data_IF_154561222534
#
_entry.id   IF_154561222534
#
_cell.length_a   1.000
_cell.length_b   1.000
_cell.length_c   1.000
_cell.angle_alpha   90.00
_cell.angle_beta   90.00
_cell.angle_gamma   90.00
#
_symmetry.space_group_name_H-M   'P 1'
#
loop_
_entity.id
_entity.type
_entity.pdbx_description
1 polymer ?
#
# COMPACT_ATOMS: atom_id res chain seq x y z
N UNK A 1 -32.24 11.22 -39.05
CA UNK A 1 -31.01 12.14 -37.87
C UNK A 1 -30.89 11.30 -36.98
N UNK A 2 -30.66 10.50 -36.79
CA UNK A 2 -30.62 9.67 -35.66
C UNK A 2 -28.91 9.24 -34.65
N UNK A 3 -28.41 9.84 -35.31
CA UNK A 3 -26.97 10.02 -34.34
C UNK A 3 -26.59 10.78 -33.36
N UNK A 4 -27.63 10.94 -32.88
CA UNK A 4 -27.53 12.19 -31.64
C UNK A 4 -27.14 11.08 -29.98
N UNK A 5 -27.81 9.81 -30.03
CA UNK A 5 -28.53 9.35 -28.82
C UNK A 5 -27.76 8.29 -28.54
N UNK A 6 -26.68 7.58 -29.42
CA UNK A 6 -25.34 6.68 -29.09
C UNK A 6 -23.95 7.63 -28.24
N UNK A 7 -24.20 8.82 -28.61
CA UNK A 7 -22.38 9.48 -28.70
C UNK A 7 -22.52 10.09 -27.01
N UNK A 8 -23.89 10.44 -26.51
CA UNK A 8 -24.03 11.16 -25.42
C UNK A 8 -24.01 10.17 -24.49
N UNK A 9 -24.84 8.94 -24.14
CA UNK A 9 -23.69 7.91 -23.26
C UNK A 9 -22.12 7.71 -23.26
N UNK A 10 -21.87 7.31 -24.52
CA UNK A 10 -20.23 7.35 -24.36
C UNK A 10 -18.82 8.27 -23.66
N UNK A 11 -19.93 9.16 -23.79
CA UNK A 11 -19.29 10.71 -22.78
C UNK A 11 -19.26 10.63 -21.97
N UNK A 12 -20.35 10.22 -21.32
CA UNK A 12 -20.83 10.16 -19.93
C UNK A 12 -19.81 8.87 -19.25
N UNK A 13 -20.31 7.77 -19.89
CA UNK A 13 -19.25 6.94 -19.05
C UNK A 13 -17.52 7.36 -18.86
N UNK A 14 -16.85 7.92 -20.14
CA UNK A 14 -15.54 8.33 -20.27
C UNK A 14 -15.17 9.00 -19.00
N UNK A 15 -15.88 10.19 -18.96
CA UNK A 15 -16.09 10.95 -17.80
C UNK A 15 -16.22 10.53 -16.51
N UNK A 16 -17.41 9.69 -16.32
CA UNK A 16 -17.24 9.04 -15.11
C UNK A 16 -16.36 7.98 -14.56
N UNK A 17 -15.73 7.18 -15.62
CA UNK A 17 -14.43 6.35 -15.67
C UNK A 17 -13.35 7.52 -15.16
N UNK A 18 -13.10 8.07 -16.00
CA UNK A 18 -11.86 8.87 -15.61
C UNK A 18 -12.48 9.42 -13.97
N UNK A 19 -13.69 9.85 -13.88
CA UNK A 19 -13.32 10.50 -12.33
C UNK A 19 -12.85 9.21 -11.19
N UNK A 20 -13.66 8.20 -11.70
CA UNK A 20 -13.41 6.97 -10.52
C UNK A 20 -11.75 6.64 -10.78
N UNK A 21 -11.16 6.76 -11.55
CA UNK A 21 -9.62 6.34 -11.77
C UNK A 21 -8.80 7.32 -10.80
N UNK A 22 -9.63 8.60 -11.25
CA UNK A 22 -8.47 10.02 -10.54
C UNK A 22 -8.93 10.21 -9.28
N UNK A 23 -10.45 9.70 -8.43
CA UNK A 23 -10.51 9.97 -7.20
C UNK A 23 -10.81 8.56 -6.56
N UNK A 24 -10.77 7.13 -6.86
CA UNK A 24 -10.59 6.22 -6.55
C UNK A 24 -9.73 6.69 -5.11
N UNK A 25 -9.99 6.48 -3.90
CA UNK A 25 -9.02 6.29 -2.39
C UNK A 25 -7.82 5.40 -3.13
N UNK A 26 -6.86 5.56 -3.02
CA UNK A 26 -5.65 5.33 -3.75
C UNK A 26 -5.32 4.13 -2.48
N UNK A 27 -5.76 2.94 -3.05
CA UNK A 27 -5.44 1.64 -2.62
C UNK A 27 -4.24 1.19 -2.32
N UNK A 28 -3.49 1.52 -1.16
CA UNK A 28 -2.07 1.11 -1.27
C UNK A 28 -1.89 -0.32 -1.87
N UNK A 29 -1.04 -0.51 -2.86
CA UNK A 29 -0.74 -1.72 -3.47
C UNK A 29 0.19 -2.18 -2.50
N UNK A 30 -0.08 -2.61 -1.31
CA UNK A 30 0.76 -3.58 -0.72
C UNK A 30 1.36 -4.05 -1.24
N UNK A 31 2.19 -4.14 -1.63
CA UNK A 31 3.78 -5.00 -2.37
C UNK A 31 4.44 -5.63 -1.76
N UNK A 32 3.26 -7.01 -1.75
CA UNK A 32 3.00 -8.10 -0.85
C UNK A 32 3.46 -9.27 -1.27
N UNK A 33 3.97 -10.13 -1.54
CA UNK A 33 4.01 -11.84 -2.32
C UNK A 33 3.19 -12.39 -1.09
N UNK A 34 2.00 -13.21 -1.15
CA UNK A 34 1.63 -13.86 -0.35
C UNK A 34 1.95 -15.54 -0.96
N UNK A 35 2.24 -16.14 -0.14
CA UNK A 35 2.75 -17.73 -0.11
C UNK A 35 1.64 -18.67 0.97
N UNK A 36 1.70 -20.09 -0.06
CA UNK A 36 0.80 -21.16 0.88
C UNK A 36 1.88 -21.69 1.43
N UNK A 37 3.30 -21.29 1.96
CA UNK A 37 3.84 -22.22 2.20
C UNK A 37 4.93 -21.20 3.06
N UNK A 38 5.27 -21.60 4.40
CA UNK A 38 6.14 -21.14 5.55
C UNK A 38 7.53 -21.05 4.20
N UNK A 39 8.35 -21.88 3.99
CA UNK A 39 9.41 -22.09 3.37
C UNK A 39 9.51 -21.60 2.06
N UNK A 40 8.60 -21.93 1.65
CA UNK A 40 8.71 -20.04 0.02
C UNK A 40 8.70 -18.95 0.76
N UNK A 41 8.26 -18.43 1.28
CA UNK A 41 8.51 -17.09 2.18
C UNK A 41 9.92 -16.72 2.43
N UNK A 42 9.59 -18.03 3.19
CA UNK A 42 11.77 -17.90 3.85
C UNK A 42 12.46 -18.03 3.11
N UNK A 43 12.27 -18.70 1.63
CA UNK A 43 12.93 -18.92 0.33
C UNK A 43 13.15 -17.68 -0.21
N UNK A 44 11.72 -16.99 -0.27
CA UNK A 44 11.73 -16.17 -1.21
C UNK A 44 12.96 -14.19 -1.30
N UNK A 45 13.09 -14.21 -2.35
CA UNK A 45 14.08 -12.59 -2.47
C UNK A 45 13.91 -11.58 -1.27
N UNK A 46 12.28 -11.48 -1.12
CA UNK A 46 11.70 -10.35 0.11
C UNK A 46 12.72 -10.80 1.53
N UNK A 47 12.49 -11.84 2.04
CA UNK A 47 13.36 -12.41 3.02
C UNK A 47 14.33 -12.61 2.98
N UNK A 48 15.24 -12.97 2.04
CA UNK A 48 16.57 -13.57 2.17
C UNK A 48 17.49 -12.44 1.76
N UNK A 49 17.11 -11.56 0.44
CA UNK A 49 17.72 -9.94 0.00
C UNK A 49 17.06 -9.21 0.72
N UNK A 50 15.95 -8.83 0.64
CA UNK A 50 15.65 -7.74 1.17
C UNK A 50 15.63 -7.69 2.65
N UNK A 51 15.93 -8.52 3.50
CA UNK A 51 15.31 -9.23 4.73
C UNK A 51 14.48 -8.73 5.42
N UNK A 52 13.45 -9.15 4.70
CA UNK A 52 11.86 -8.54 4.79
C UNK A 52 11.57 -9.62 6.23
N UNK A 53 10.66 -9.67 6.99
CA UNK A 53 10.27 -10.66 8.13
C UNK A 53 8.60 -11.41 7.09
N UNK A 54 8.90 -12.67 6.92
CA UNK A 54 7.53 -13.52 6.89
C UNK A 54 6.52 -13.22 7.62
N UNK A 55 5.22 -13.22 7.45
CA UNK A 55 4.20 -12.55 8.56
C UNK A 55 3.04 -13.88 8.28
N UNK A 56 2.87 -14.45 9.29
CA UNK A 56 1.95 -15.42 9.65
C UNK A 56 0.53 -14.50 9.00
N UNK A 57 -0.58 -15.16 8.32
CA UNK A 57 -1.60 -14.77 8.26
C UNK A 57 -2.78 -15.37 9.27
N UNK A 58 -4.22 -14.80 9.22
CA UNK A 58 -5.53 -15.50 10.20
C UNK A 58 -5.68 -16.39 8.75
N UNK A 59 -5.32 -16.63 7.42
CA UNK A 59 -6.10 -17.61 6.42
C UNK A 59 -5.04 -18.73 6.06
N UNK A 60 -3.81 -18.31 7.16
CA UNK A 60 -3.28 -19.61 7.14
C UNK A 60 -1.61 -19.29 5.87
N UNK A 61 -1.99 -18.60 5.45
CA UNK A 61 -0.72 -18.08 4.50
C UNK A 61 0.08 -16.88 4.86
N UNK A 62 1.38 -17.19 4.32
CA UNK A 62 2.35 -16.47 4.62
C UNK A 62 2.78 -15.11 3.59
N UNK A 63 2.72 -13.99 4.23
CA UNK A 63 3.03 -12.45 3.72
C UNK A 63 4.60 -12.35 4.00
N UNK A 64 4.92 -11.80 2.86
CA UNK A 64 6.26 -10.94 2.80
C UNK A 64 6.18 -9.41 2.20
N UNK A 65 5.88 -8.18 2.47
CA UNK A 65 6.04 -7.34 1.77
C UNK A 65 6.81 -6.28 2.18
N UNK A 66 6.87 -5.14 1.02
CA UNK A 66 8.23 -3.92 0.77
C UNK A 66 7.20 -2.72 1.01
N UNK A 67 7.69 -1.86 1.51
CA UNK A 67 7.41 -0.73 1.69
C UNK A 67 8.15 0.54 0.26
N UNK A 68 8.02 -0.35 -0.52
CA UNK A 68 8.54 0.86 -1.70
C UNK A 68 7.74 2.27 -2.09
N UNK A 69 8.20 3.17 -2.35
CA UNK A 69 7.74 4.39 -2.71
C UNK A 69 6.48 4.37 -3.46
N UNK A 70 5.22 4.62 -3.36
CA UNK A 70 3.88 5.21 -4.36
C UNK A 70 3.83 6.37 -4.20
N UNK A 71 3.43 6.45 -5.71
CA UNK A 71 3.19 7.77 -6.31
C UNK A 71 4.13 8.94 -5.71
N UNK A 72 5.23 8.88 -5.74
CA UNK A 72 6.74 9.94 -5.35
C UNK A 72 6.74 10.15 -3.84
N UNK A 73 5.40 9.86 -3.22
CA UNK A 73 6.15 9.62 -1.69
C UNK A 73 6.90 8.15 -1.33
N UNK A 74 7.67 8.59 -0.52
CA UNK A 74 8.86 7.70 -0.05
C UNK A 74 7.81 7.31 1.06
N UNK A 75 8.10 5.67 1.32
CA UNK A 75 7.52 4.75 2.15
C UNK A 75 8.54 4.14 3.16
N UNK A 76 8.77 3.52 4.22
CA UNK A 76 9.41 2.89 5.73
C UNK A 76 9.13 2.50 6.11
N UNK A 77 9.22 1.55 6.69
CA UNK A 77 9.41 0.30 7.65
C UNK A 77 9.06 0.42 9.36
N UNK A 78 9.55 1.84 9.62
CA UNK A 78 9.18 2.61 10.97
C UNK A 78 8.76 4.35 11.13
N UNK A 79 8.24 4.85 11.99
CA UNK A 79 8.23 6.26 12.00
C UNK A 79 9.48 7.23 12.35
N UNK A 80 10.32 6.23 12.60
CA UNK A 80 11.92 6.65 12.81
C UNK A 80 12.48 6.94 12.16
N UNK A 81 12.56 5.99 10.91
CA UNK A 81 12.48 6.12 9.72
C UNK A 81 12.33 6.72 8.63
N UNK A 82 11.01 7.14 8.95
CA UNK A 82 10.19 8.05 8.32
C UNK A 82 10.82 9.57 8.71
N UNK A 83 10.36 9.99 10.02
CA UNK A 83 11.42 10.94 10.45
C UNK A 83 12.25 11.19 10.27
N UNK A 84 13.40 10.77 9.55
CA UNK A 84 14.69 10.63 9.84
C UNK A 84 14.28 11.32 8.19
N UNK A 85 13.87 10.78 7.15
CA UNK A 85 14.08 10.75 5.81
C UNK A 85 12.80 11.61 5.09
N UNK A 86 12.08 11.80 6.00
CA UNK A 86 11.31 13.10 5.42
C UNK A 86 11.14 14.30 5.64
N UNK A 87 12.34 15.08 5.35
CA UNK A 87 12.71 15.97 5.56
C UNK A 87 11.86 17.08 5.16
N UNK A 88 10.87 17.00 4.47
CA UNK A 88 9.99 18.11 4.02
C UNK A 88 9.09 18.51 4.89
N UNK A 89 8.98 19.88 5.10
CA UNK A 89 8.40 20.28 6.53
C UNK A 89 6.76 20.16 5.84
N UNK A 90 6.24 20.23 4.73
CA UNK A 90 4.75 20.23 3.51
C UNK A 90 4.81 18.93 3.97
N UNK A 91 5.19 17.86 4.38
CA UNK A 91 4.86 16.33 4.45
C UNK A 91 5.01 15.64 5.52
N UNK A 92 4.15 14.77 6.10
CA UNK A 92 4.21 14.12 7.52
C UNK A 92 4.60 12.87 7.60
N UNK A 93 5.08 11.80 8.30
CA UNK A 93 4.75 11.16 8.23
C UNK A 93 3.52 10.04 9.20
N UNK A 94 3.12 9.66 7.86
CA UNK A 94 1.60 8.83 8.51
C UNK A 94 1.80 7.38 8.27
N UNK A 95 0.46 6.61 8.51
CA UNK A 95 0.95 5.30 8.89
C UNK A 95 0.01 4.82 7.76
N UNK A 96 -0.15 3.90 7.00
CA UNK A 96 -0.75 3.15 5.57
C UNK A 96 -0.76 1.97 5.56
N UNK A 97 -1.37 0.82 5.87
CA UNK A 97 -1.12 -0.29 5.95
C UNK A 97 -0.17 -0.75 6.72
N UNK A 98 0.69 -1.64 6.64
CA UNK A 98 1.87 -1.75 6.92
C UNK A 98 3.23 -1.24 6.57
N UNK A 99 2.96 -0.01 6.43
CA UNK A 99 4.00 1.12 6.19
C UNK A 99 3.62 2.41 6.13
N UNK A 100 4.89 3.44 6.34
CA UNK A 100 4.83 4.56 6.92
C UNK A 100 5.13 5.65 5.63
N UNK A 101 4.43 6.11 5.30
CA UNK A 101 4.49 7.47 4.17
C UNK A 101 4.97 8.28 4.53
N UNK A 102 5.75 9.29 3.90
CA UNK A 102 5.90 10.32 3.97
C UNK A 102 4.99 11.73 2.87
N UNK A 103 3.71 12.03 3.28
CA UNK A 103 2.59 11.87 2.67
C UNK A 103 2.50 13.96 2.47
N UNK A 104 1.81 14.37 1.92
CA UNK A 104 1.72 15.72 1.76
C UNK A 104 0.47 16.06 3.09
N UNK A 105 0.95 17.13 3.93
CA UNK A 105 0.01 17.22 5.21
C UNK A 105 -1.54 18.53 4.07
N UNK A 106 -1.07 18.66 3.31
CA UNK A 106 -2.70 19.32 2.26
C UNK A 106 -3.42 18.54 1.74
N UNK A 107 -3.28 17.71 1.34
CA UNK A 107 -4.08 15.99 1.11
C UNK A 107 -4.69 14.86 2.40
N UNK A 108 -3.84 15.35 3.60
CA UNK A 108 -4.24 14.92 4.27
C UNK A 108 -6.39 15.74 4.76
N UNK A 109 -5.57 16.88 5.07
CA UNK A 109 -6.30 18.04 5.55
C UNK A 109 -7.78 18.47 4.08
N UNK A 110 -7.22 18.14 3.16
CA UNK A 110 -8.51 18.33 1.75
C UNK A 110 -9.37 16.53 1.55
N UNK A 111 -8.92 15.89 2.83
CA UNK A 111 -10.09 14.73 3.07
C UNK A 111 -9.20 13.45 2.42
N UNK A 112 -7.97 13.63 2.33
CA UNK A 112 -7.35 12.27 2.13
C UNK A 112 -7.57 11.63 2.86
N UNK A 113 -7.57 10.03 2.37
CA UNK A 113 -7.67 8.63 3.57
C UNK A 113 -6.60 7.80 3.38
N UNK A 114 -6.32 7.29 4.44
CA UNK A 114 -5.07 6.29 4.38
C UNK A 114 -5.48 5.04 4.69
N UNK A 115 -5.09 4.07 4.58
CA UNK A 115 -5.68 2.53 4.59
C UNK A 115 -5.41 2.26 6.14
N UNK A 116 -6.28 2.00 7.03
CA UNK A 116 -5.92 1.80 8.38
C UNK A 116 -4.35 0.89 8.92
N UNK A 117 -3.56 1.21 9.70
CA UNK A 117 -2.48 0.94 9.87
C UNK A 117 -2.67 -0.45 10.49
N UNK A 118 -1.67 -1.75 10.43
CA UNK A 118 -1.81 -2.84 10.60
C UNK A 118 -0.16 -3.14 10.70
N UNK A 119 0.44 -3.52 12.36
CA UNK A 119 1.86 -3.67 12.52
C UNK A 119 1.43 -5.16 12.91
N UNK A 120 2.01 -5.88 12.23
CA UNK A 120 1.88 -7.82 12.67
C UNK A 120 3.00 -7.24 14.29
N UNK A 121 2.36 -8.41 14.66
CA UNK A 121 2.40 -9.05 16.43
C UNK A 121 3.43 -9.81 16.36
N UNK A 122 4.37 -10.21 17.48
CA UNK A 122 5.09 -10.75 17.72
C UNK A 122 5.14 -12.66 17.02
N UNK A 123 3.51 -12.40 17.46
CA UNK A 123 3.35 -14.14 17.11
C UNK A 123 3.46 -14.20 15.47
N UNK A 124 2.67 -13.07 14.77
CA UNK A 124 2.85 -13.34 13.09
C UNK A 124 3.87 -12.74 12.73
N UNK A 125 4.74 -12.42 13.70
CA UNK A 125 6.89 -12.47 13.07
C UNK A 125 7.00 -13.87 13.24
N UNK A 126 6.81 -14.32 14.47
CA UNK A 126 7.58 -15.52 15.12
C UNK A 126 7.47 -16.54 14.24
N UNK A 127 6.91 -16.83 13.26
CA UNK A 127 7.04 -17.96 12.21
C UNK A 127 7.81 -18.81 12.65
N UNK A 128 7.06 -20.59 12.72
CA UNK A 128 8.06 -22.01 12.86
C UNK A 128 7.00 -22.60 11.36
N UNK A 129 8.04 -22.54 10.50
CA UNK A 129 7.47 -23.82 9.41
C UNK A 129 7.27 -25.11 10.08
N UNK A 130 6.01 -25.87 10.16
CA UNK A 130 6.40 -27.18 10.37
C UNK A 130 6.26 -28.36 9.11
#
# INVERSE_FOLDING_TARGET
>A
MFLSYATVPMFAFTILLNFFFLNSPIISMEVGTLFEKCEDCLADTCHKDKKRPCISMSTGRYLCFTCEAEFGDDQYYTFEECKAGCTNKNKTCACESMCIVCISKSWLESGGSLEPCYFPSERELNITCK
#
